data_IF_188877949576
#
_entry.id   IF_188877949576
#
_cell.length_a   1.000
_cell.length_b   1.000
_cell.length_c   1.000
_cell.angle_alpha   90.00
_cell.angle_beta   90.00
_cell.angle_gamma   90.00
#
_symmetry.space_group_name_H-M   'P 1'
#
loop_
_entity.id
_entity.type
_entity.pdbx_description
1 polymer ?
#
# COMPACT_ATOMS: atom_id res chain seq x y z
N UNK A 1 -45.40 -27.97 -11.90
CA UNK A 1 -43.90 -27.81 -12.25
C UNK A 1 -43.16 -27.82 -11.13
N UNK A 2 -41.96 -28.61 -11.39
CA UNK A 2 -40.94 -28.75 -10.42
C UNK A 2 -39.89 -28.20 -10.49
N UNK A 3 -39.41 -27.17 -9.77
CA UNK A 3 -37.94 -26.68 -9.30
C UNK A 3 -36.85 -27.77 -9.71
N UNK A 4 -35.84 -27.88 -10.04
CA UNK A 4 -34.71 -28.88 -9.67
C UNK A 4 -33.58 -27.73 -8.93
N UNK A 5 -33.20 -28.44 -7.99
CA UNK A 5 -32.59 -27.89 -6.90
C UNK A 5 -30.81 -27.61 -7.57
N UNK A 6 -30.27 -26.72 -7.93
CA UNK A 6 -28.90 -26.65 -8.37
C UNK A 6 -28.10 -26.88 -7.40
N UNK A 7 -27.15 -28.01 -7.53
CA UNK A 7 -26.08 -28.66 -6.12
C UNK A 7 -24.83 -27.28 -6.40
N UNK A 8 -24.97 -26.88 -5.28
CA UNK A 8 -23.90 -25.72 -5.11
C UNK A 8 -23.09 -26.79 -4.58
N UNK A 9 -21.38 -26.85 -5.66
CA UNK A 9 -20.25 -27.38 -5.18
C UNK A 9 -19.28 -26.79 -3.98
N UNK A 10 -19.39 -27.39 -3.00
CA UNK A 10 -18.17 -27.21 -2.23
C UNK A 10 -17.45 -26.82 -2.64
N UNK A 11 -16.45 -25.98 -2.49
CA UNK A 11 -15.01 -26.04 -2.31
C UNK A 11 -15.04 -26.40 -1.06
N UNK A 12 -13.06 -27.03 -0.81
CA UNK A 12 -13.01 -27.21 0.42
C UNK A 12 -12.25 -26.19 1.02
N UNK A 13 -12.38 -25.97 2.39
CA UNK A 13 -11.44 -24.67 2.69
C UNK A 13 -10.02 -25.16 3.22
N UNK A 14 -8.90 -24.63 2.09
CA UNK A 14 -7.82 -24.47 2.59
C UNK A 14 -7.48 -23.81 3.97
N UNK A 15 -7.42 -24.61 5.12
CA UNK A 15 -6.48 -24.35 5.81
C UNK A 15 -5.46 -23.43 5.90
N UNK A 16 -5.62 -22.46 6.09
CA UNK A 16 -4.29 -21.45 5.91
C UNK A 16 -3.41 -21.20 7.09
N UNK A 17 -2.53 -21.87 7.48
CA UNK A 17 -1.86 -21.75 8.30
C UNK A 17 -1.57 -20.45 8.72
N UNK A 18 -1.66 -19.74 9.86
CA UNK A 18 -1.10 -18.30 10.19
C UNK A 18 0.10 -17.60 10.28
N UNK A 19 -0.18 -16.32 9.38
CA UNK A 19 0.83 -15.63 9.25
C UNK A 19 2.08 -16.05 10.12
N UNK A 20 3.48 -15.96 9.92
CA UNK A 20 4.62 -16.15 10.59
C UNK A 20 4.58 -15.03 11.67
N UNK A 21 4.19 -15.13 12.74
CA UNK A 21 4.71 -14.04 13.94
C UNK A 21 6.19 -13.91 13.72
N UNK A 22 5.85 -12.48 12.62
CA UNK A 22 7.50 -11.72 11.96
C UNK A 22 7.98 -10.53 13.70
N UNK A 23 8.95 -10.78 13.94
CA UNK A 23 9.87 -10.22 14.77
C UNK A 23 10.48 -9.42 14.84
N UNK A 24 9.83 -7.92 14.04
CA UNK A 24 9.92 -6.56 13.60
C UNK A 24 10.78 -5.80 14.65
N UNK A 25 12.13 -6.11 14.64
CA UNK A 25 13.30 -5.39 15.48
C UNK A 25 13.95 -4.22 14.18
N UNK A 26 13.70 -3.06 14.67
CA UNK A 26 14.54 -1.88 14.05
C UNK A 26 15.79 -1.57 14.43
N UNK A 27 16.94 -2.28 14.66
CA UNK A 27 18.43 -1.60 14.77
C UNK A 27 18.88 -0.73 14.85
N UNK A 28 19.19 -0.02 15.72
CA UNK A 28 19.63 1.57 15.31
C UNK A 28 20.94 1.28 15.12
N UNK A 29 21.10 2.22 13.84
CA UNK A 29 22.19 2.74 13.80
C UNK A 29 23.15 1.70 12.40
N UNK A 30 23.64 2.04 11.33
CA UNK A 30 24.47 2.13 10.33
C UNK A 30 24.23 1.25 9.59
N UNK A 31 23.77 0.62 8.73
CA UNK A 31 23.82 -0.33 7.92
C UNK A 31 22.11 -1.14 7.12
N UNK A 32 21.22 -0.23 8.20
CA UNK A 32 19.81 -0.76 8.01
C UNK A 32 19.42 -0.85 6.93
N UNK A 33 19.33 -0.08 5.64
CA UNK A 33 19.27 -0.45 4.49
C UNK A 33 19.26 -1.40 3.50
N UNK A 34 20.35 -2.25 3.92
CA UNK A 34 21.30 -3.20 2.96
C UNK A 34 20.32 -4.68 3.94
N UNK A 35 20.17 -4.40 5.20
CA UNK A 35 19.20 -5.32 5.90
C UNK A 35 17.84 -5.44 5.50
N UNK A 36 17.27 -4.62 5.60
CA UNK A 36 15.83 -4.36 5.04
C UNK A 36 15.33 -4.87 3.55
N UNK A 37 16.35 -4.44 2.88
CA UNK A 37 16.26 -4.98 1.46
C UNK A 37 16.33 -6.84 1.59
N UNK A 38 17.54 -7.01 1.96
CA UNK A 38 17.45 -8.47 2.24
C UNK A 38 15.98 -9.25 2.48
N UNK A 39 15.67 -8.47 4.00
CA UNK A 39 14.78 -9.11 4.34
C UNK A 39 13.43 -8.85 3.31
N UNK A 40 13.21 -8.23 3.02
CA UNK A 40 12.31 -8.04 1.96
C UNK A 40 12.34 -8.48 1.30
N UNK A 41 13.42 -8.58 0.38
CA UNK A 41 13.74 -10.07 -0.56
C UNK A 41 13.87 -11.33 -0.56
N UNK A 42 13.92 -11.77 0.67
CA UNK A 42 13.37 -13.11 1.41
C UNK A 42 12.20 -13.12 1.44
N UNK A 43 11.19 -12.26 1.79
CA UNK A 43 9.81 -12.43 1.99
C UNK A 43 8.51 -12.36 0.69
N UNK A 44 9.57 -11.75 -0.25
CA UNK A 44 8.95 -12.16 -1.34
C UNK A 44 9.55 -13.31 -2.56
N UNK A 45 10.74 -13.72 -2.12
CA UNK A 45 10.93 -14.92 -2.52
C UNK A 45 10.22 -15.73 -1.91
N UNK A 46 10.10 -15.94 -1.00
CA UNK A 46 9.10 -16.79 -0.04
C UNK A 46 7.57 -16.45 -0.53
N UNK A 47 7.32 -15.96 -1.51
CA UNK A 47 5.55 -15.72 -1.89
C UNK A 47 4.81 -14.91 -1.03
N UNK A 48 5.19 -14.15 0.03
CA UNK A 48 4.58 -13.05 0.49
C UNK A 48 4.43 -12.47 -0.08
N UNK A 49 2.70 -11.87 0.15
CA UNK A 49 1.79 -11.06 -0.53
C UNK A 49 1.26 -11.68 -1.63
N UNK A 50 1.80 -13.49 -2.30
CA UNK A 50 1.19 -13.51 -3.41
C UNK A 50 -0.35 -13.88 -3.66
N UNK A 51 -1.30 -14.10 -2.94
CA UNK A 51 -2.39 -13.61 -2.54
C UNK A 51 -2.79 -12.81 -2.97
N UNK A 52 -2.46 -11.69 -2.81
CA UNK A 52 -2.52 -10.18 -2.79
C UNK A 52 -2.47 -9.36 -4.17
N UNK A 53 -3.07 -9.92 -5.12
CA UNK A 53 -3.48 -9.91 -6.96
C UNK A 53 -4.14 -8.71 -7.03
N UNK A 54 -5.21 -8.37 -6.05
CA UNK A 54 -5.86 -7.14 -6.45
C UNK A 54 -5.62 -6.20 -5.60
N UNK A 55 -5.94 -4.60 -6.17
CA UNK A 55 -5.80 -3.57 -5.82
C UNK A 55 -6.28 -3.40 -4.32
N UNK A 56 -5.30 -2.28 -3.35
CA UNK A 56 -5.85 -2.17 -2.06
C UNK A 56 -7.25 -1.38 -2.21
N UNK A 57 -8.54 -2.40 -0.57
CA UNK A 57 -9.55 -2.11 -0.80
C UNK A 57 -9.85 -0.28 -0.99
N UNK A 58 -9.55 0.29 -0.19
CA UNK A 58 -9.12 2.15 -0.45
C UNK A 58 -8.97 2.55 -1.78
N UNK A 59 -8.46 1.70 -2.32
CA UNK A 59 -8.33 2.03 -3.59
C UNK A 59 -9.49 2.53 -4.50
N UNK A 60 -9.98 1.05 -4.65
CA UNK A 60 -11.43 0.71 -5.01
C UNK A 60 -12.10 1.54 -4.98
N UNK A 61 -12.59 1.47 -3.91
CA UNK A 61 -13.55 2.25 -2.78
C UNK A 61 -13.49 3.73 -3.42
N UNK A 62 -12.53 4.68 -3.59
CA UNK A 62 -12.24 5.84 -3.58
C UNK A 62 -12.02 5.94 -5.10
N UNK A 63 -12.04 5.44 -5.86
CA UNK A 63 -11.29 5.23 -7.60
C UNK A 63 -11.93 6.84 -7.71
N UNK A 64 -13.52 6.83 -7.93
CA UNK A 64 -14.45 8.14 -8.25
C UNK A 64 -13.60 9.42 -8.07
N UNK A 65 -13.33 9.41 -7.02
CA UNK A 65 -12.40 10.85 -6.62
C UNK A 65 -11.15 11.26 -7.01
N UNK A 66 -10.55 9.70 -7.70
CA UNK A 66 -9.45 9.27 -8.04
C UNK A 66 -9.08 10.25 -9.76
N UNK A 67 -8.48 11.39 -9.77
CA UNK A 67 -8.22 11.75 -11.02
C UNK A 67 -6.90 12.83 -11.67
N UNK A 68 -6.66 12.46 -12.72
CA UNK A 68 -5.23 12.80 -13.02
C UNK A 68 -4.40 12.13 -14.19
N UNK A 69 -3.15 12.40 -14.33
CA UNK A 69 -2.47 11.92 -15.63
C UNK A 69 -1.14 11.18 -15.14
N UNK A 70 -0.72 11.60 -13.88
CA UNK A 70 0.54 11.24 -13.24
C UNK A 70 0.27 10.46 -11.85
N UNK A 71 1.05 9.32 -11.43
CA UNK A 71 0.95 8.52 -10.18
C UNK A 71 2.08 8.29 -9.43
N UNK A 72 2.06 8.59 -8.48
CA UNK A 72 3.13 7.78 -7.86
C UNK A 72 2.87 6.78 -6.76
N UNK A 73 3.32 5.31 -6.74
CA UNK A 73 2.96 4.54 -5.55
C UNK A 73 4.39 4.11 -4.61
N UNK A 74 4.17 5.04 -3.16
CA UNK A 74 4.99 4.53 -2.25
C UNK A 74 5.45 3.17 -1.76
N UNK A 75 6.71 2.46 -1.55
CA UNK A 75 6.34 1.21 -0.75
C UNK A 75 5.78 0.45 -1.89
N UNK A 76 5.64 0.20 -3.09
CA UNK A 76 4.84 -0.39 -4.15
C UNK A 76 4.75 -1.98 -3.87
N UNK A 77 5.92 -2.40 -3.36
CA UNK A 77 5.86 -4.02 -3.16
C UNK A 77 5.37 -4.44 -4.82
N UNK A 78 4.77 -5.67 -4.63
CA UNK A 78 4.44 -6.20 -6.00
C UNK A 78 3.71 -5.31 -6.94
N UNK A 79 3.56 -4.06 -6.73
CA UNK A 79 2.92 -3.13 -7.81
C UNK A 79 1.42 -3.31 -8.08
N UNK A 80 0.59 -3.88 -7.09
CA UNK A 80 -0.80 -4.38 -7.28
C UNK A 80 -1.51 -2.77 -7.11
N UNK A 81 -1.19 -2.20 -6.82
CA UNK A 81 -1.76 -0.39 -6.78
C UNK A 81 -1.51 0.32 -7.94
N UNK A 82 -0.19 0.14 -8.40
CA UNK A 82 0.74 0.49 -9.14
C UNK A 82 0.13 0.25 -10.74
N UNK A 83 0.02 -1.21 -11.03
CA UNK A 83 -1.18 -1.80 -12.09
C UNK A 83 -1.86 -1.39 -12.48
N UNK A 84 -2.86 -1.55 -11.12
CA UNK A 84 -4.44 -1.44 -11.62
C UNK A 84 -4.59 0.96 -11.86
N UNK A 85 -3.28 1.74 -11.43
CA UNK A 85 -3.91 2.74 -11.85
C UNK A 85 -3.09 3.14 -13.27
N UNK A 86 -1.95 2.01 -13.79
CA UNK A 86 -1.48 1.82 -15.09
C UNK A 86 -2.91 1.43 -15.97
N UNK A 87 -3.71 1.03 -15.41
CA UNK A 87 -4.99 0.10 -16.49
C UNK A 87 -5.86 1.22 -16.65
N UNK A 88 -5.85 2.11 -15.59
CA UNK A 88 -6.65 3.60 -15.82
C UNK A 88 -6.63 4.67 -16.39
N UNK A 89 -5.10 4.55 -16.93
CA UNK A 89 -4.04 5.18 -17.75
C UNK A 89 -3.25 6.20 -17.19
N UNK A 90 -3.08 6.00 -15.97
CA UNK A 90 -2.13 6.79 -15.44
C UNK A 90 -0.66 6.55 -15.98
N UNK A 91 0.17 7.66 -16.01
CA UNK A 91 1.46 7.17 -16.07
C UNK A 91 1.94 7.07 -14.67
N UNK A 92 2.42 6.40 -14.60
CA UNK A 92 2.62 5.49 -13.14
C UNK A 92 4.42 5.69 -12.95
N UNK A 93 5.09 6.11 -11.37
CA UNK A 93 6.01 5.75 -11.26
C UNK A 93 5.98 4.72 -9.69
N UNK A 94 6.66 4.02 -9.66
CA UNK A 94 6.21 2.47 -8.16
C UNK A 94 8.02 2.53 -8.10
N UNK A 95 7.61 2.50 -6.30
CA UNK A 95 8.89 2.72 -6.02
C UNK A 95 8.89 1.88 -4.40
N UNK A 96 9.55 1.11 -4.51
CA UNK A 96 10.21 -0.29 -3.31
C UNK A 96 11.62 -0.06 -3.32
N UNK A 97 11.76 -0.37 -1.76
CA UNK A 97 13.49 -1.33 -1.46
C UNK A 97 13.52 -2.33 -2.19
N UNK A 98 12.92 -3.47 -2.69
CA UNK A 98 12.82 -4.83 -2.64
C UNK A 98 13.04 -4.76 -4.50
N UNK A 99 14.00 -5.49 -4.71
CA UNK A 99 14.36 -5.29 -6.02
C UNK A 99 13.81 -6.76 -6.61
N UNK A 100 13.45 -7.77 -5.62
CA UNK A 100 12.49 -8.89 -6.22
C UNK A 100 10.96 -8.38 -6.18
N UNK A 101 10.53 -7.68 -5.44
CA UNK A 101 8.72 -7.52 -5.51
C UNK A 101 8.87 -6.43 -7.03
N UNK A 102 10.17 -5.45 -7.21
CA UNK A 102 9.91 -4.72 -8.31
C UNK A 102 10.17 -5.62 -9.52
N UNK A 103 11.25 -6.43 -9.72
CA UNK A 103 10.92 -7.49 -10.85
C UNK A 103 9.77 -8.13 -11.16
N UNK A 104 9.17 -8.80 -10.22
CA UNK A 104 8.26 -9.69 -10.20
C UNK A 104 6.93 -8.93 -10.61
N UNK A 105 6.73 -7.33 -9.73
CA UNK A 105 5.53 -6.89 -10.27
C UNK A 105 5.68 -6.17 -11.81
N UNK A 106 7.03 -5.83 -12.55
CA UNK A 106 7.19 -5.26 -14.01
C UNK A 106 7.06 -6.22 -14.71
N UNK A 107 7.45 -8.20 -14.47
CA UNK A 107 6.37 -8.73 -15.30
C UNK A 107 5.18 -9.01 -15.16
N UNK A 108 4.37 -8.79 -14.28
CA UNK A 108 3.31 -9.18 -13.49
C UNK A 108 2.28 -7.76 -15.04
N UNK A 109 3.36 -6.74 -15.23
CA UNK A 109 2.71 -5.30 -16.11
C UNK A 109 3.34 -5.44 -16.95
N UNK A 110 3.80 -5.99 -17.62
CA UNK A 110 4.52 -6.65 -18.75
C UNK A 110 3.50 -7.37 -19.52
N UNK A 111 2.98 -8.64 -18.61
CA UNK A 111 1.95 -9.64 -19.12
C UNK A 111 0.67 -9.14 -19.86
N UNK A 112 0.73 -8.05 -18.91
CA UNK A 112 -0.91 -7.25 -19.20
C UNK A 112 -0.74 -6.20 -19.90
N UNK A 113 0.42 -6.19 -20.61
CA UNK A 113 0.63 -5.29 -21.65
C UNK A 113 0.46 -3.75 -21.08
N UNK A 114 0.68 -3.65 -20.05
CA UNK A 114 0.50 -2.15 -18.95
C UNK A 114 2.46 -1.50 -18.87
N UNK A 115 2.28 -0.27 -18.80
CA UNK A 115 3.64 0.33 -18.31
C UNK A 115 3.86 1.26 -17.21
N UNK A 116 4.81 0.70 -16.39
CA UNK A 116 4.99 1.44 -15.45
C UNK A 116 6.56 1.65 -14.88
N UNK A 117 7.05 2.66 -14.21
CA UNK A 117 8.23 3.14 -14.45
C UNK A 117 8.65 2.60 -12.85
N UNK A 118 9.27 1.46 -12.56
CA UNK A 118 9.87 0.82 -11.79
C UNK A 118 11.06 1.42 -10.96
N UNK A 119 11.40 1.25 -9.83
CA UNK A 119 11.84 2.22 -9.08
C UNK A 119 12.54 1.43 -7.64
N UNK A 120 13.71 0.75 -8.13
CA UNK A 120 14.47 0.16 -6.79
C UNK A 120 14.94 1.29 -5.87
N UNK A 121 14.68 1.60 -4.90
CA UNK A 121 15.37 2.56 -3.71
C UNK A 121 14.86 2.20 -2.38
N UNK A 122 15.77 2.65 -1.82
CA UNK A 122 15.24 2.98 -0.19
C UNK A 122 14.95 4.39 0.62
N UNK A 123 13.75 3.89 0.79
CA UNK A 123 12.72 4.98 1.04
C UNK A 123 13.32 5.73 2.51
N UNK A 124 14.10 5.27 3.44
CA UNK A 124 14.40 5.86 4.78
C UNK A 124 15.77 6.92 4.36
N UNK A 125 15.88 6.90 2.58
CA UNK A 125 17.43 7.70 2.73
C UNK A 125 16.91 8.81 2.05
N UNK A 126 15.92 8.50 1.04
CA UNK A 126 15.45 9.84 0.24
C UNK A 126 14.31 9.30 -0.82
N UNK A 127 13.57 9.92 -0.65
CA UNK A 127 12.92 10.04 -2.30
C UNK A 127 13.16 10.86 -3.49
N UNK A 128 14.06 9.85 -4.14
CA UNK A 128 14.50 10.31 -5.60
C UNK A 128 14.21 10.81 -6.54
N UNK A 129 12.83 11.80 -6.52
CA UNK A 129 11.31 12.08 -7.59
C UNK A 129 11.19 13.36 -7.26
N UNK A 130 11.45 14.13 -8.39
CA UNK A 130 10.99 15.90 -8.46
C UNK A 130 9.47 15.86 -9.00
N UNK A 131 8.26 15.27 -8.73
CA UNK A 131 7.25 15.44 -9.07
C UNK A 131 7.07 16.05 -10.27
N UNK A 132 5.80 17.38 -10.97
CA UNK A 132 4.76 17.02 -9.76
C UNK A 132 3.90 15.65 -10.20
N UNK A 133 3.10 15.05 -9.24
CA UNK A 133 2.19 14.24 -9.25
C UNK A 133 0.74 14.90 -9.14
N UNK A 134 -0.43 13.88 -9.70
CA UNK A 134 -1.81 14.07 -9.60
C UNK A 134 -2.27 13.44 -8.61
N UNK A 135 -1.28 12.34 -8.51
CA UNK A 135 -2.16 11.62 -7.70
C UNK A 135 -0.61 10.61 -6.44
N UNK A 136 -0.66 10.60 -5.17
CA UNK A 136 0.54 10.08 -4.92
C UNK A 136 -0.10 9.06 -3.61
N UNK A 137 0.06 7.75 -3.48
CA UNK A 137 -0.42 6.59 -3.20
C UNK A 137 0.90 6.23 -1.93
N UNK A 138 0.40 5.96 -0.39
CA UNK A 138 1.23 6.08 0.62
C UNK A 138 0.25 4.67 0.91
N UNK A 139 0.66 3.00 0.73
CA UNK A 139 -0.59 2.59 1.71
C UNK A 139 0.22 1.09 2.35
N UNK A 140 -0.19 0.79 3.91
CA UNK A 140 0.68 0.04 4.70
C UNK A 140 2.77 0.17 4.72
N UNK A 141 3.12 1.59 4.71
CA UNK A 141 4.38 2.03 4.62
C UNK A 141 4.37 3.27 5.82
N UNK A 142 4.62 2.97 6.86
CA UNK A 142 4.75 3.87 8.18
C UNK A 142 6.15 4.55 8.18
N UNK A 143 6.39 6.12 7.94
CA UNK A 143 7.11 7.33 7.62
C UNK A 143 6.52 7.92 7.19
N UNK A 144 6.30 9.00 8.56
CA UNK A 144 5.69 10.42 8.30
C UNK A 144 6.96 11.35 8.18
N UNK A 145 8.10 11.46 8.70
CA UNK A 145 8.98 12.56 7.75
C UNK A 145 8.88 12.35 5.99
N UNK A 146 8.67 10.64 5.66
CA UNK A 146 8.49 10.68 4.11
C UNK A 146 7.05 11.17 3.62
N UNK A 147 5.86 11.17 4.15
CA UNK A 147 4.39 11.69 4.14
C UNK A 147 4.91 13.27 3.75
N UNK A 148 5.50 13.78 4.58
CA UNK A 148 5.75 15.23 4.46
C UNK A 148 6.75 15.70 3.78
N UNK A 149 7.50 14.53 2.96
CA UNK A 149 8.39 14.95 1.94
C UNK A 149 7.11 14.60 0.62
N UNK A 150 6.60 13.22 0.41
CA UNK A 150 5.70 13.33 -0.74
C UNK A 150 4.57 14.28 -0.89
N UNK A 151 3.89 15.51 -0.24
CA UNK A 151 3.35 15.93 -0.11
C UNK A 151 3.33 17.68 -0.74
N UNK A 152 4.68 17.61 -0.62
CA UNK A 152 5.52 18.75 -1.71
C UNK A 152 5.17 18.38 -3.30
N UNK A 153 5.45 16.81 -3.14
CA UNK A 153 5.42 16.54 -4.89
C UNK A 153 4.16 16.45 -5.42
N UNK A 154 3.01 16.86 -4.75
CA UNK A 154 2.00 16.87 -5.56
C UNK A 154 1.30 17.92 -6.38
N UNK A 155 1.09 18.02 -7.32
CA UNK A 155 0.66 18.89 -8.49
C UNK A 155 -0.20 20.14 -7.85
N UNK A 156 -0.43 20.95 -8.40
CA UNK A 156 -1.76 21.69 -8.06
C UNK A 156 -3.14 21.18 -8.29
N UNK A 157 -3.90 20.98 -7.11
CA UNK A 157 -5.13 19.89 -7.36
C UNK A 157 -5.05 18.88 -6.96
N UNK A 158 -3.34 18.22 -6.94
CA UNK A 158 -3.31 16.73 -6.69
C UNK A 158 -3.25 16.29 -5.44
N UNK A 159 -3.75 15.00 -5.18
CA UNK A 159 -4.57 14.32 -4.37
C UNK A 159 -3.33 13.17 -3.55
N UNK A 160 -3.23 13.34 -2.51
CA UNK A 160 -2.66 12.04 -1.44
C UNK A 160 -3.49 11.35 -1.20
N UNK A 161 -3.39 9.50 -1.22
CA UNK A 161 -4.28 8.63 -0.61
C UNK A 161 -3.42 7.74 0.26
N UNK A 162 -3.96 7.57 1.75
CA UNK A 162 -2.80 7.34 3.25
C UNK A 162 -3.94 6.45 3.35
N UNK A 163 -2.82 4.73 3.45
CA UNK A 163 -4.02 3.77 4.12
C UNK A 163 -2.80 2.79 5.20
N UNK A 164 -2.84 3.64 6.83
CA UNK A 164 -1.68 2.33 7.52
C UNK A 164 -2.69 2.30 8.79
N UNK A 165 -1.99 0.85 9.36
CA UNK A 165 -2.04 0.52 10.42
C UNK A 165 -2.34 1.19 11.69
N UNK A 166 -3.13 1.24 12.18
CA UNK A 166 -3.32 2.04 13.40
C UNK A 166 -2.67 1.52 14.87
N UNK A 167 -2.27 1.77 16.16
CA UNK A 167 -2.40 1.34 17.23
C UNK A 167 -3.64 1.10 17.60
N UNK A 168 -3.73 0.09 18.21
CA UNK A 168 -4.72 -0.59 18.57
C UNK A 168 -4.79 -1.93 19.77
N UNK A 169 -5.86 -1.74 20.63
CA UNK A 169 -5.82 -2.70 21.62
C UNK A 169 -6.73 -3.82 21.19
N UNK A 170 -7.18 -4.04 20.27
CA UNK A 170 -8.44 -4.98 19.80
C UNK A 170 -7.25 -5.96 18.96
N UNK A 171 -8.18 -7.37 18.92
CA UNK A 171 -7.12 -8.57 18.66
C UNK A 171 -7.40 -8.64 16.73
N UNK A 172 -6.46 -7.56 16.21
CA UNK A 172 -6.59 -7.24 14.68
C UNK A 172 -5.21 -7.36 13.83
N UNK A 173 -5.56 -7.73 12.31
CA UNK A 173 -4.11 -8.30 11.57
C UNK A 173 -3.34 -6.89 11.73
N UNK A 174 -1.98 -7.23 10.76
CA UNK A 174 -0.86 -6.33 10.70
C UNK A 174 -0.10 -5.97 11.92
N UNK A 175 1.14 -5.55 11.51
CA UNK A 175 2.02 -5.05 12.13
C UNK A 175 2.22 -5.66 13.78
N UNK A 176 2.87 -6.75 14.24
CA UNK A 176 3.01 -6.56 15.79
C UNK A 176 3.74 -5.45 16.38
N UNK A 177 4.93 -5.06 15.63
CA UNK A 177 5.41 -4.07 16.37
C UNK A 177 5.15 -2.58 16.29
N UNK A 178 4.45 -1.82 17.04
CA UNK A 178 4.03 -0.61 16.96
C UNK A 178 4.80 0.25 15.99
N UNK A 179 5.97 0.31 16.19
CA UNK A 179 6.96 1.11 14.72
C UNK A 179 6.07 1.38 13.67
N UNK A 180 5.86 -0.15 13.11
CA UNK A 180 5.09 -0.07 11.91
C UNK A 180 3.37 0.62 12.00
N UNK A 181 2.71 1.04 12.85
CA UNK A 181 1.71 1.17 13.48
C UNK A 181 1.37 3.17 13.61
N UNK A 182 0.56 3.69 13.59
CA UNK A 182 0.40 5.52 13.38
C UNK A 182 -0.19 5.80 14.60
N UNK A 183 -0.51 6.31 15.42
CA UNK A 183 -1.18 7.03 16.33
C UNK A 183 -2.40 7.35 15.74
N UNK A 184 -3.61 7.57 16.45
CA UNK A 184 -5.13 7.77 15.74
C UNK A 184 -4.32 9.51 15.37
N UNK A 185 -5.05 9.91 14.15
CA UNK A 185 -5.00 11.37 14.36
C UNK A 185 -3.70 11.62 13.53
N UNK A 186 -2.55 11.33 13.91
CA UNK A 186 -1.11 11.94 13.29
C UNK A 186 -1.09 11.34 11.55
N UNK A 187 -1.84 11.21 11.02
CA UNK A 187 -1.77 10.99 9.40
C UNK A 187 -2.52 12.50 9.20
N UNK A 188 -3.28 12.68 9.65
CA UNK A 188 -4.60 14.09 9.54
C UNK A 188 -3.12 14.92 9.91
N UNK A 189 -2.77 15.01 11.08
CA UNK A 189 -1.47 16.50 11.41
C UNK A 189 -0.72 16.24 10.27
N UNK A 190 -0.04 15.31 10.19
CA UNK A 190 1.14 15.42 9.08
C UNK A 190 0.34 15.75 7.61
N UNK A 191 -0.62 15.62 6.95
CA UNK A 191 -1.05 16.25 5.95
C UNK A 191 -1.73 17.75 6.07
N UNK A 192 -1.87 18.31 7.37
CA UNK A 192 -2.15 19.58 7.57
C UNK A 192 -2.52 20.72 7.23
N UNK A 193 -1.65 20.74 6.06
CA UNK A 193 -1.35 21.78 4.65
C UNK A 193 -2.38 20.92 3.46
N UNK A 194 -3.32 20.16 3.91
CA UNK A 194 -3.75 19.39 2.59
C UNK A 194 -5.69 19.99 2.87
N UNK A 195 -6.16 20.20 2.25
CA UNK A 195 -7.81 19.91 1.76
C UNK A 195 -8.26 18.23 2.74
N UNK A 196 -8.83 17.69 3.12
CA UNK A 196 -9.08 16.28 3.54
C UNK A 196 -10.38 16.35 3.40
N UNK A 197 -10.59 15.22 1.84
CA UNK A 197 -11.84 15.23 1.45
C UNK A 197 -12.91 14.07 1.99
N UNK A 198 -11.93 13.37 2.34
CA UNK A 198 -12.21 11.68 2.38
C UNK A 198 -11.51 11.16 3.82
N UNK A 199 -12.04 10.38 4.87
CA UNK A 199 -11.41 9.85 6.06
C UNK A 199 -12.33 8.79 6.66
N UNK A 200 -11.16 8.03 7.20
CA UNK A 200 -11.79 6.94 7.91
C UNK A 200 -10.49 6.83 9.32
N UNK A 201 -11.17 6.32 10.78
CA UNK A 201 -10.04 5.87 11.27
C UNK A 201 -11.34 5.03 12.24
N UNK A 202 -10.26 3.42 12.59
CA UNK A 202 -11.29 2.48 13.13
C UNK A 202 -10.80 1.42 12.73
N UNK A 203 -12.11 0.00 12.98
CA UNK A 203 -11.98 -1.30 12.45
C UNK A 203 -12.84 -1.45 11.27
N UNK A 204 -11.92 -2.40 10.69
CA UNK A 204 -12.44 -2.42 9.02
C UNK A 204 -12.19 -4.14 8.92
N UNK A 205 -12.82 -4.72 8.46
CA UNK A 205 -12.96 -6.45 8.09
C UNK A 205 -12.75 -5.93 6.47
N UNK A 206 -11.54 -7.03 7.09
CA UNK A 206 -10.34 -7.11 5.00
C UNK A 206 -11.86 -8.29 4.72
N UNK A 207 -11.34 -8.47 2.92
CA UNK A 207 -12.14 -9.43 2.40
C UNK A 207 -11.86 -10.61 2.81
N UNK A 208 -10.80 -10.87 3.74
CA UNK A 208 -10.54 -12.37 4.18
C UNK A 208 -11.17 -12.57 5.21
N UNK A 209 -12.29 -11.56 5.52
CA UNK A 209 -13.01 -11.48 7.02
C UNK A 209 -12.23 -11.48 8.37
N UNK A 210 -10.66 -11.08 8.18
CA UNK A 210 -10.16 -10.62 9.09
C UNK A 210 -10.13 -9.16 9.44
N UNK A 211 -9.79 -8.89 11.09
CA UNK A 211 -10.30 -7.13 11.43
C UNK A 211 -8.90 -6.93 11.13
N UNK A 212 -8.99 -5.35 10.98
CA UNK A 212 -8.24 -4.43 10.73
C UNK A 212 -7.98 -3.24 11.56
N UNK A 213 -7.27 -2.63 12.07
CA UNK A 213 -7.39 -0.90 12.69
C UNK A 213 -6.57 -0.35 12.24
N UNK A 214 -7.12 0.80 11.13
CA UNK A 214 -7.01 1.21 10.30
C UNK A 214 -6.66 2.72 9.85
N UNK A 215 -6.26 3.68 9.61
CA UNK A 215 -6.47 5.15 9.34
C UNK A 215 -6.72 4.95 7.70
N UNK A 216 -7.78 5.85 7.28
CA UNK A 216 -7.46 5.71 5.42
C UNK A 216 -8.07 7.48 5.31
N UNK A 217 -7.15 7.96 4.63
CA UNK A 217 -7.20 9.55 4.43
C UNK A 217 -7.12 10.11 2.59
N UNK A 218 -7.89 10.28 2.28
CA UNK A 218 -7.59 11.53 1.27
C UNK A 218 -8.14 12.56 1.03
N UNK A 219 -6.52 13.52 0.73
CA UNK A 219 -6.25 14.67 1.03
C UNK A 219 -6.15 15.23 -0.31
N UNK A 220 -6.34 16.98 -0.85
CA UNK A 220 -6.06 17.35 -1.23
C UNK A 220 -5.18 18.71 -1.52
N UNK A 221 -4.21 18.68 -2.54
CA UNK A 221 -3.56 20.22 -2.41
C UNK A 221 -4.31 21.55 -3.21
N UNK A 222 -4.53 21.98 -2.26
CA UNK A 222 -5.54 23.56 -2.42
C UNK A 222 -4.57 24.45 -3.64
#
# INVERSE_FOLDING_TARGET
ARFAATHLCELPASRETGSPHYNDKKTPGGSVSNEDRRRWNERYRGGAYQSREHPSAILLEWQDALKGHSALDIACGRGRNAIHLASLGFDVDAIDISDIAIQQAAQLAISMNLRVHWITHDLERSLPLEGPYDLILMTRYVNEPLLSTAIKLLAPQGKILVEEHLISDENVIGPTNPEFRVQPGSVQQTLGSLEIEREFEGLIQEPDGTWAALVRVLAQRV
#
